data_IF_458468822242
#
_entry.id   IF_458468822242
#
_cell.length_a   1.000
_cell.length_b   1.000
_cell.length_c   1.000
_cell.angle_alpha   90.00
_cell.angle_beta   90.00
_cell.angle_gamma   90.00
#
_symmetry.space_group_name_H-M   'P 1'
#
loop_
_entity.id
_entity.type
_entity.pdbx_description
1 polymer ?
#
# COMPACT_ATOMS: atom_id res chain seq x y z
N UNK A 1 20.83 -29.24 -3.50
CA UNK A 1 19.95 -28.53 -2.50
C UNK A 1 18.42 -28.58 -2.81
N UNK A 2 17.46 -29.30 -1.89
CA UNK A 2 16.04 -29.39 -2.36
C UNK A 2 15.78 -28.04 -1.15
N UNK A 3 14.90 -27.01 -1.80
CA UNK A 3 14.63 -25.55 -1.05
C UNK A 3 13.20 -25.97 -0.84
N UNK A 4 13.19 -26.33 1.14
CA UNK A 4 11.95 -26.19 1.45
C UNK A 4 10.84 -25.73 1.17
N UNK A 5 9.65 -26.01 0.02
CA UNK A 5 8.86 -25.02 -0.57
C UNK A 5 7.94 -24.76 0.81
N UNK A 6 8.40 -23.88 1.87
CA UNK A 6 7.46 -23.56 2.89
C UNK A 6 5.99 -22.19 2.53
N UNK A 7 4.78 -22.65 2.39
CA UNK A 7 3.74 -22.24 1.87
C UNK A 7 3.66 -20.68 3.00
N UNK A 8 3.96 -20.44 3.50
CA UNK A 8 3.91 -19.47 4.34
C UNK A 8 5.24 -18.61 4.83
N UNK A 9 6.42 -18.94 3.88
CA UNK A 9 7.93 -18.71 3.60
C UNK A 9 8.59 -17.98 2.53
N UNK A 10 7.22 -18.57 1.33
CA UNK A 10 7.58 -18.00 0.05
C UNK A 10 6.92 -16.16 -0.15
N UNK A 11 7.85 -15.48 0.21
CA UNK A 11 7.66 -14.41 -0.05
C UNK A 11 7.64 -14.13 -1.95
N UNK A 12 6.12 -13.92 -2.25
CA UNK A 12 6.57 -13.42 -3.14
C UNK A 12 6.62 -12.71 -3.96
N UNK A 13 7.33 -11.39 -3.47
CA UNK A 13 8.44 -10.19 -3.80
C UNK A 13 8.90 -10.14 -2.74
N UNK A 14 10.64 -10.02 -2.80
CA UNK A 14 11.12 -9.55 -2.65
C UNK A 14 11.28 -7.74 -1.47
N UNK A 15 10.91 -7.89 -0.56
CA UNK A 15 10.55 -6.43 0.31
C UNK A 15 11.46 -5.68 0.33
N UNK A 16 13.00 -5.45 0.07
CA UNK A 16 13.92 -4.30 -0.53
C UNK A 16 13.59 -3.49 0.66
N UNK A 17 14.29 -4.07 1.74
CA UNK A 17 13.70 -3.05 3.00
C UNK A 17 14.89 -2.41 3.23
N UNK A 18 15.77 -2.69 2.55
CA UNK A 18 17.14 -1.41 2.78
C UNK A 18 17.10 -0.03 1.76
N UNK A 19 15.65 -0.50 0.57
CA UNK A 19 15.53 1.03 0.09
C UNK A 19 14.40 2.15 0.62
N UNK A 20 13.84 1.73 1.73
CA UNK A 20 12.88 1.99 2.30
C UNK A 20 13.80 2.84 2.87
N UNK A 21 15.20 3.04 3.17
CA UNK A 21 15.38 4.31 3.45
C UNK A 21 15.87 5.63 2.61
N UNK A 22 15.92 5.02 1.34
CA UNK A 22 16.29 5.83 0.50
C UNK A 22 14.97 6.69 -0.62
N UNK A 23 14.75 7.76 -0.05
CA UNK A 23 13.54 8.30 -0.70
C UNK A 23 13.56 8.93 -1.99
N UNK A 24 15.02 9.26 -2.45
CA UNK A 24 15.41 9.80 -3.56
C UNK A 24 15.39 8.70 -4.94
N UNK A 25 15.81 7.78 -3.90
CA UNK A 25 15.56 5.63 -5.03
C UNK A 25 13.86 5.39 -5.08
N UNK A 26 13.06 5.76 -3.83
CA UNK A 26 11.77 5.54 -4.16
C UNK A 26 11.13 6.57 -5.30
N UNK A 27 11.68 7.72 -5.18
CA UNK A 27 10.74 9.19 -5.83
C UNK A 27 11.01 8.16 -7.67
N UNK A 28 12.76 7.67 -7.72
CA UNK A 28 12.83 7.27 -8.83
C UNK A 28 11.81 5.76 -9.44
N UNK A 29 12.15 4.95 -8.63
CA UNK A 29 11.05 3.95 -8.86
C UNK A 29 9.80 4.06 -9.01
N UNK A 30 9.07 4.85 -8.25
CA UNK A 30 7.67 5.51 -8.44
C UNK A 30 7.01 5.49 -9.85
N UNK A 31 8.22 6.09 -10.60
CA UNK A 31 7.88 7.24 -11.84
C UNK A 31 7.47 5.72 -12.75
N UNK A 32 8.31 4.55 -12.61
CA UNK A 32 8.27 3.43 -13.45
C UNK A 32 7.60 2.29 -12.61
N UNK A 33 6.50 2.25 -11.54
CA UNK A 33 6.20 1.25 -10.93
C UNK A 33 4.93 0.33 -11.33
N UNK A 34 4.62 -0.64 -10.96
CA UNK A 34 2.80 -0.57 -10.47
C UNK A 34 2.69 -0.67 -9.81
N UNK A 35 1.43 0.31 -9.51
CA UNK A 35 0.85 0.92 -8.42
C UNK A 35 -0.57 0.26 -7.99
N UNK A 36 -0.52 0.00 -6.81
CA UNK A 36 -1.94 -0.75 -6.20
C UNK A 36 -2.66 0.54 -5.75
N UNK A 37 -3.82 0.50 -6.17
CA UNK A 37 -4.78 1.41 -5.68
C UNK A 37 -5.63 0.77 -4.08
N UNK A 38 -5.39 1.23 -3.18
CA UNK A 38 -6.29 0.70 -2.26
C UNK A 38 -7.13 1.94 -1.51
N UNK A 39 -8.42 2.25 -1.90
CA UNK A 39 -9.03 3.28 -1.78
C UNK A 39 -10.42 2.59 -0.43
N UNK A 40 -10.44 3.32 0.84
CA UNK A 40 -11.32 3.21 1.92
C UNK A 40 -11.97 1.74 1.99
N UNK A 41 -10.63 0.76 2.40
CA UNK A 41 -11.03 -0.68 2.47
C UNK A 41 -11.24 -1.34 0.93
N UNK A 42 -10.87 -0.85 0.16
CA UNK A 42 -11.26 -1.92 -1.28
C UNK A 42 -10.10 -1.44 -2.29
N UNK A 43 -9.79 -2.82 -3.33
CA UNK A 43 -8.87 -2.50 -4.38
C UNK A 43 -9.20 -1.79 -5.42
N UNK A 44 -8.93 -1.34 -6.03
CA UNK A 44 -9.13 -1.20 -7.58
C UNK A 44 -9.25 -2.70 -8.76
N UNK A 45 -9.79 -2.46 -9.17
CA UNK A 45 -9.72 -4.25 -10.02
C UNK A 45 -10.45 -4.09 -11.20
N UNK A 46 -9.44 -4.83 -12.06
CA UNK A 46 -10.30 -5.23 -13.52
C UNK A 46 -11.39 -5.52 -13.32
N UNK A 47 -12.57 -5.62 -14.82
CA UNK A 47 -13.76 -6.57 -15.12
C UNK A 47 -13.35 -8.15 -14.25
N UNK A 48 -12.78 -8.62 -14.48
CA UNK A 48 -12.21 -10.25 -14.21
C UNK A 48 -11.84 -10.27 -12.82
N UNK A 49 -11.85 -9.02 -11.96
CA UNK A 49 -11.27 -9.67 -10.60
C UNK A 49 -9.51 -9.41 -10.54
N UNK A 50 -8.95 -9.37 -11.12
CA UNK A 50 -7.53 -9.37 -11.19
C UNK A 50 -7.37 -7.65 -10.68
N UNK A 51 -6.38 -7.29 -10.01
CA UNK A 51 -5.58 -6.26 -9.63
C UNK A 51 -5.32 -5.46 -10.81
N UNK A 52 -5.68 -4.18 -10.52
CA UNK A 52 -6.07 -3.06 -11.71
C UNK A 52 -4.39 -1.65 -11.38
N UNK A 53 -3.10 -2.58 -11.72
CA UNK A 53 -2.30 -2.24 -11.89
C UNK A 53 -1.89 -0.19 -12.29
N UNK A 54 -2.20 0.67 -11.90
CA UNK A 54 -2.02 1.91 -12.03
C UNK A 54 -0.37 2.80 -12.18
N UNK A 55 -0.35 3.54 -13.32
CA UNK A 55 1.01 4.13 -13.27
C UNK A 55 1.50 5.40 -12.45
N UNK A 56 2.61 5.92 -12.25
CA UNK A 56 2.85 7.37 -11.89
C UNK A 56 1.29 8.28 -12.27
N UNK A 57 1.72 8.30 -13.67
CA UNK A 57 0.77 9.13 -14.27
C UNK A 57 -1.04 8.94 -14.30
N UNK A 58 -1.49 7.67 -14.16
CA UNK A 58 -2.47 7.77 -13.81
C UNK A 58 -2.86 7.61 -12.25
N UNK A 59 -2.25 7.60 -11.25
CA UNK A 59 -2.16 7.87 -10.08
C UNK A 59 -2.48 9.65 -9.79
N UNK A 60 -1.27 10.42 -10.68
CA UNK A 60 -1.60 11.88 -10.58
C UNK A 60 -2.76 12.37 -11.28
N UNK A 61 -3.53 11.81 -12.41
CA UNK A 61 -4.67 12.16 -12.50
C UNK A 61 -5.39 11.80 -11.71
N UNK A 62 -6.00 10.36 -10.86
CA UNK A 62 -6.86 10.44 -9.73
C UNK A 62 -6.93 11.30 -8.23
N UNK A 63 -5.33 11.74 -8.01
CA UNK A 63 -5.06 12.73 -7.64
C UNK A 63 -6.02 13.85 -7.84
N UNK A 64 -5.71 14.42 -9.04
CA UNK A 64 -6.80 15.71 -9.44
C UNK A 64 -7.97 15.51 -9.19
N UNK A 65 -8.93 14.36 -9.38
CA UNK A 65 -10.42 13.87 -9.28
C UNK A 65 -10.57 14.10 -7.85
N UNK A 66 -11.67 15.01 -7.46
CA UNK A 66 -11.76 15.40 -6.29
C UNK A 66 -13.18 14.18 -5.84
N UNK A 67 -12.68 12.95 -6.06
CA UNK A 67 -13.15 11.69 -5.82
C UNK A 67 -12.15 10.79 -4.40
N UNK A 68 -11.07 11.14 -4.39
CA UNK A 68 -9.88 10.85 -3.39
C UNK A 68 -9.49 11.75 -2.52
N UNK A 69 -9.39 12.08 -1.20
CA UNK A 69 -8.55 12.47 -0.45
C UNK A 69 -7.41 12.08 -0.75
N UNK A 70 -5.98 13.43 -0.14
CA UNK A 70 -4.73 12.63 -0.03
C UNK A 70 -4.39 11.31 0.28
N UNK A 71 -3.44 10.85 -0.16
CA UNK A 71 -3.12 9.32 -0.16
C UNK A 71 -1.58 8.91 0.15
N UNK A 72 -1.51 8.23 0.75
CA UNK A 72 -0.11 7.77 1.06
C UNK A 72 0.96 6.72 0.12
N UNK A 73 1.93 6.93 0.14
CA UNK A 73 2.96 5.76 -0.62
C UNK A 73 3.26 4.91 0.23
N UNK A 74 3.02 3.84 -0.20
CA UNK A 74 3.29 2.72 0.46
C UNK A 74 4.60 1.98 -0.73
N UNK A 75 5.73 1.55 -0.12
CA UNK A 75 6.78 0.36 -0.92
C UNK A 75 6.93 -0.69 -0.74
N UNK A 76 6.07 -1.46 -1.33
CA UNK A 76 5.56 -2.98 -1.57
C UNK A 76 6.98 -3.78 -1.84
N UNK A 77 7.99 -3.56 -2.56
CA UNK A 77 9.15 -4.45 -2.92
C UNK A 77 9.35 -4.63 -4.43
N UNK A 78 10.39 -5.57 -4.75
CA UNK A 78 10.78 -5.59 -6.72
C UNK A 78 10.74 -7.17 -6.71
N UNK A 79 9.43 -7.24 -7.61
CA UNK A 79 9.39 -9.02 -8.11
C UNK A 79 10.21 -8.59 -10.17
N UNK A 80 11.18 -9.54 -10.05
CA UNK A 80 11.53 -9.42 -11.63
C UNK A 80 11.90 -8.02 -11.99
N UNK A 81 12.25 -7.21 -11.29
CA UNK A 81 13.33 -6.04 -11.60
C UNK A 81 12.03 -5.19 -11.78
N UNK A 82 10.47 -5.64 -11.24
CA UNK A 82 9.51 -4.52 -11.44
C UNK A 82 9.32 -4.36 -10.38
N UNK A 83 9.05 -2.98 -9.64
CA UNK A 83 9.02 -1.87 -8.61
C UNK A 83 8.00 -2.13 -8.19
N UNK A 84 7.13 -2.28 -7.03
CA UNK A 84 5.56 -2.59 -6.63
C UNK A 84 5.21 -1.97 -5.42
N UNK A 85 4.41 -0.63 -5.63
CA UNK A 85 3.71 0.09 -5.00
C UNK A 85 2.82 0.41 -4.43
N UNK A 86 1.69 0.64 -3.18
CA UNK A 86 0.47 0.93 -3.20
C UNK A 86 0.32 2.55 -3.05
N UNK A 87 -1.03 2.82 -3.53
CA UNK A 87 -1.45 4.35 -2.99
C UNK A 87 -2.62 4.08 -2.36
N UNK A 88 -2.55 4.68 -1.02
CA UNK A 88 -3.58 4.30 0.02
C UNK A 88 -4.14 5.30 0.45
N UNK A 89 -5.12 5.79 -0.36
CA UNK A 89 -6.11 6.88 -0.18
C UNK A 89 -7.75 6.77 0.82
N UNK A 90 -8.69 7.56 0.91
CA UNK A 90 -9.49 8.06 1.73
C UNK A 90 -10.54 8.21 0.47
N UNK A 91 -11.66 7.94 0.40
CA UNK A 91 -12.71 8.49 -0.36
C UNK A 91 -13.13 9.73 0.10
N UNK A 92 -13.36 10.83 -0.89
CA UNK A 92 -13.71 12.25 -0.14
C UNK A 92 -15.27 11.84 0.16
N UNK A 93 -15.87 11.47 -0.38
CA UNK A 93 -17.09 10.92 0.12
C UNK A 93 -17.84 9.31 0.06
N UNK A 94 -17.96 9.04 0.81
CA UNK A 94 -18.06 7.52 1.05
C UNK A 94 -19.15 6.98 0.48
N UNK A 95 -20.50 7.67 0.92
CA UNK A 95 -21.78 6.94 -0.15
C UNK A 95 -21.25 7.40 -2.03
N UNK A 96 -20.74 8.16 -2.64
CA UNK A 96 -20.24 8.18 -4.03
C UNK A 96 -18.99 7.05 -4.50
N UNK A 97 -18.02 6.78 -3.39
CA UNK A 97 -17.52 5.86 -3.41
C UNK A 97 -17.57 4.23 -3.35
N UNK A 98 -19.04 4.23 -2.69
CA UNK A 98 -19.71 2.48 -2.21
C UNK A 98 -20.34 2.67 -3.59
N UNK A 99 -20.15 3.47 -4.86
CA UNK A 99 -21.20 2.85 -5.85
C UNK A 99 -20.25 2.84 -6.91
N UNK A 100 -18.72 2.81 -6.68
CA UNK A 100 -17.44 2.52 -7.87
C UNK A 100 -17.71 1.29 -7.85
N UNK A 101 -18.09 1.07 -9.59
CA UNK A 101 -17.93 -0.69 -9.70
C UNK A 101 -16.93 -1.49 -9.45
N UNK A 102 -15.63 -0.80 -9.74
CA UNK A 102 -14.30 -1.28 -10.03
C UNK A 102 -13.20 -1.03 -8.79
N UNK A 103 -13.94 -1.38 -7.58
CA UNK A 103 -13.48 -1.69 -6.18
C UNK A 103 -14.16 -2.11 -5.70
N UNK A 104 -13.34 -3.43 -4.92
CA UNK A 104 -13.68 -4.60 -4.41
C UNK A 104 -12.87 -4.54 -3.52
N UNK A 105 -13.51 -5.62 -1.76
CA UNK A 105 -12.72 -6.00 -0.74
C UNK A 105 -11.86 -6.91 -1.11
N UNK A 106 -10.91 -7.16 -0.23
CA UNK A 106 -9.43 -8.86 -0.33
C UNK A 106 -10.64 -10.00 0.06
N UNK A 107 -11.58 -9.97 0.58
CA UNK A 107 -12.81 -11.15 0.92
C UNK A 107 -13.42 -11.72 -0.10
N UNK A 108 -13.76 -10.53 -1.67
CA UNK A 108 -14.20 -11.12 -2.46
C UNK A 108 -12.82 -11.24 -3.70
N UNK A 109 -11.55 -10.81 -3.66
CA UNK A 109 -10.88 -10.83 -4.26
C UNK A 109 -9.73 -12.47 -4.20
N UNK A 110 -9.96 -13.50 -3.03
CA UNK A 110 -9.35 -14.28 -2.52
C UNK A 110 -9.23 -15.20 -3.86
N UNK A 111 -10.09 -15.46 -4.07
CA UNK A 111 -10.14 -16.67 -5.15
C UNK A 111 -9.40 -16.38 -6.52
N UNK A 112 -9.26 -14.79 -7.09
CA UNK A 112 -8.82 -14.50 -8.55
C UNK A 112 -7.50 -13.91 -8.56
N UNK A 113 -6.90 -13.42 -7.39
CA UNK A 113 -5.38 -13.10 -7.05
C UNK A 113 -4.46 -13.99 -7.13
N UNK A 114 -3.80 -13.72 -8.19
CA UNK A 114 -2.24 -14.71 -7.65
C UNK A 114 -1.51 -14.54 -6.51
N UNK A 115 -0.78 -15.46 -6.54
CA UNK A 115 0.25 -15.31 -5.39
C UNK A 115 1.19 -14.09 -5.48
N UNK A 116 1.37 -13.59 -5.83
CA UNK A 116 1.85 -12.01 -6.02
C UNK A 116 0.94 -10.75 -5.58
N UNK A 117 0.04 -11.13 -6.37
CA UNK A 117 -1.04 -10.00 -6.17
C UNK A 117 -1.21 -10.07 -4.23
N UNK A 118 -1.86 -11.40 -4.18
CA UNK A 118 -2.28 -11.48 -2.79
C UNK A 118 -1.27 -11.35 -1.80
N UNK A 119 0.17 -11.46 -2.04
CA UNK A 119 0.77 -11.17 -1.02
C UNK A 119 0.85 -9.73 -1.11
N UNK A 120 1.05 -8.56 -2.14
CA UNK A 120 1.00 -7.13 -2.36
C UNK A 120 -0.05 -6.28 -1.69
N UNK A 121 -1.49 -6.92 -1.86
CA UNK A 121 -2.65 -6.72 -1.68
C UNK A 121 -3.05 -6.74 0.00
N UNK A 122 -2.65 -7.69 0.69
CA UNK A 122 -2.31 -8.20 2.22
C UNK A 122 -1.65 -6.94 3.19
N UNK A 123 -0.34 -7.30 2.27
CA UNK A 123 0.38 -6.39 2.81
C UNK A 123 -0.07 -4.74 2.87
N UNK A 124 -0.47 -4.24 2.08
CA UNK A 124 -0.87 -2.65 1.45
C UNK A 124 -1.89 -2.31 2.10
N UNK A 125 -2.62 -4.02 2.24
CA UNK A 125 -4.43 -2.94 3.17
C UNK A 125 -3.93 -2.99 4.70
N UNK A 126 -3.04 -4.04 5.55
CA UNK A 126 -2.46 -4.33 6.67
C UNK A 126 -1.61 -3.02 7.09
N UNK A 127 -1.03 -2.20 6.16
CA UNK A 127 -0.17 -0.82 6.49
C UNK A 127 -1.36 0.35 6.15
N UNK A 128 -2.00 0.23 5.69
CA UNK A 128 -2.91 1.28 5.56
C UNK A 128 -3.76 1.34 6.66
N UNK A 129 -4.62 0.38 6.78
CA UNK A 129 -5.79 0.27 8.26
C UNK A 129 -4.52 1.03 9.36
N UNK A 130 -3.23 0.00 9.44
CA UNK A 130 -2.50 0.91 10.67
C UNK A 130 -2.24 2.18 10.72
N UNK A 131 -1.89 2.49 9.22
CA UNK A 131 -1.60 4.15 8.96
C UNK A 131 -2.74 5.34 9.51
N UNK A 132 -4.20 4.56 8.94
CA UNK A 132 -5.80 4.93 9.26
C UNK A 132 -5.88 5.28 11.12
N UNK A 133 -5.27 4.57 11.98
CA UNK A 133 -5.82 4.10 13.06
C UNK A 133 -4.48 4.73 14.06
N UNK A 134 -2.92 5.12 13.71
CA UNK A 134 -1.99 5.65 14.24
C UNK A 134 -1.61 7.36 13.45
N UNK A 135 -2.40 7.69 13.30
CA UNK A 135 -2.02 9.29 13.10
C UNK A 135 -1.53 10.48 13.84
N UNK A 136 -1.54 9.86 15.48
CA UNK A 136 -0.69 10.97 16.67
C UNK A 136 0.13 10.03 17.32
N UNK A 137 0.97 10.15 17.67
CA UNK A 137 2.32 10.20 19.05
C UNK A 137 1.79 9.69 19.75
N UNK A 138 1.83 8.22 20.45
CA UNK A 138 1.91 7.88 21.30
C UNK A 138 1.97 7.90 22.68
N UNK A 139 3.44 8.94 22.46
CA UNK A 139 4.08 9.31 23.75
C UNK A 139 3.61 11.10 24.15
N UNK A 140 3.89 11.80 22.81
CA UNK A 140 3.68 13.37 23.35
C UNK A 140 2.29 13.92 22.62
N UNK A 141 1.43 12.64 21.65
CA UNK A 141 0.15 13.10 21.09
C UNK A 141 -0.16 14.31 19.78
N UNK A 142 0.89 14.67 19.20
CA UNK A 142 1.56 15.22 18.20
C UNK A 142 1.34 14.29 16.82
N UNK A 143 0.62 14.70 15.79
CA UNK A 143 0.90 14.33 14.60
C UNK A 143 2.26 13.34 14.34
N UNK A 144 1.89 11.94 13.33
CA UNK A 144 2.71 11.59 12.72
C UNK A 144 2.32 11.49 11.17
N UNK A 145 3.44 11.13 10.78
CA UNK A 145 4.01 11.26 9.16
C UNK A 145 4.38 9.68 8.88
N UNK A 146 3.76 9.38 7.79
CA UNK A 146 4.64 7.86 6.90
C UNK A 146 5.80 8.17 6.70
N UNK A 147 7.01 7.62 6.96
CA UNK A 147 7.97 7.71 6.53
C UNK A 147 8.87 5.69 6.76
N UNK A 148 10.37 6.00 5.77
CA UNK A 148 10.46 4.70 5.38
C UNK A 148 10.15 3.94 4.25
N UNK A 149 9.39 4.80 3.29
CA UNK A 149 8.57 4.11 1.77
C UNK A 149 6.96 3.36 3.31
N UNK A 150 6.44 4.25 3.50
CA UNK A 150 6.13 4.19 4.48
C UNK A 150 5.31 2.76 5.70
N UNK A 151 6.73 1.97 5.45
CA UNK A 151 6.76 1.01 6.74
C UNK A 151 6.46 1.58 8.58
N UNK A 152 6.89 2.68 8.16
CA UNK A 152 6.35 3.41 9.75
C UNK A 152 5.90 4.71 9.80
N UNK A 153 5.66 5.20 11.15
CA UNK A 153 5.34 6.70 11.26
C UNK A 153 6.31 7.35 12.04
N UNK A 154 6.69 8.46 11.54
CA UNK A 154 7.47 9.52 12.55
C UNK A 154 6.91 10.70 13.05
N UNK A 155 6.69 10.93 14.53
CA UNK A 155 6.39 11.90 15.31
C UNK A 155 6.87 13.66 14.59
N UNK A 156 5.75 14.31 13.86
CA UNK A 156 6.64 15.42 13.67
C UNK A 156 7.19 16.54 14.79
N UNK A 157 6.72 16.15 15.91
CA UNK A 157 7.53 16.84 17.10
C UNK A 157 8.88 16.16 17.44
N UNK A 158 8.38 15.24 18.02
CA UNK A 158 9.71 14.41 18.90
C UNK A 158 10.53 13.67 18.32
N UNK A 159 9.94 13.21 17.09
CA UNK A 159 10.88 12.20 16.48
C UNK A 159 11.05 10.75 16.31
N UNK A 160 10.06 10.32 17.14
CA UNK A 160 9.57 8.60 17.60
C UNK A 160 9.09 8.22 16.19
N UNK A 161 9.67 7.16 16.33
CA UNK A 161 9.41 5.64 15.24
C UNK A 161 8.11 5.21 16.03
N UNK A 162 6.98 5.21 14.97
CA UNK A 162 6.22 4.25 15.34
C UNK A 162 6.13 2.79 14.45
N UNK A 163 5.83 1.88 14.73
CA UNK A 163 5.52 0.37 13.70
C UNK A 163 4.67 -0.25 13.59
N UNK A 164 4.05 -0.73 12.77
CA UNK A 164 2.99 -1.69 12.72
C UNK A 164 3.15 -3.07 13.85
N UNK A 165 2.09 -3.36 14.18
CA UNK A 165 2.02 -4.45 14.58
C UNK A 165 1.17 -5.77 14.31
N UNK A 166 2.12 -6.62 14.26
CA UNK A 166 1.51 -8.05 14.04
C UNK A 166 0.68 -8.84 15.37
N UNK A 167 -0.26 -8.77 15.61
CA UNK A 167 -0.94 -9.47 16.65
C UNK A 167 -1.25 -11.35 16.28
N UNK A 168 0.10 -11.37 16.74
CA UNK A 168 0.02 -13.35 16.56
C UNK A 168 -0.73 -13.50 17.44
#
# INVERSE_FOLDING_TARGET
MNVLKLPLASEAVDRSGELRLKPDELAKLWKSARILHFASGKFRVKPNYELDFQSADQIDQLRSEAKFAHGEELFLGIDKGISYFAWCSDAADFESFETLENYQTLRTLGDYLSQLEMGLAIHSQAIANWHHTHQFCARCGAPTLSANGGSLRKCSSDGSEHYPRTDG
#
